data_IF_833674418339
#
_entry.id   IF_833674418339
#
_cell.length_a   1.000
_cell.length_b   1.000
_cell.length_c   1.000
_cell.angle_alpha   90.00
_cell.angle_beta   90.00
_cell.angle_gamma   90.00
#
_symmetry.space_group_name_H-M   'P 1'
#
loop_
_entity.id
_entity.type
_entity.pdbx_description
1 polymer ?
#
# COMPACT_ATOMS: atom_id res chain seq x y z
N UNK A 1 0.94 -22.85 -19.08
CA UNK A 1 0.37 -21.42 -19.30
C UNK A 1 0.78 -20.58 -17.66
N UNK A 2 0.63 -19.13 -18.35
CA UNK A 2 1.09 -18.36 -17.00
C UNK A 2 0.21 -18.80 -15.88
N UNK A 3 0.38 -18.34 -14.93
CA UNK A 3 -0.36 -18.12 -14.01
C UNK A 3 -0.18 -16.88 -13.36
N UNK A 4 -1.42 -16.60 -13.21
CA UNK A 4 -2.17 -15.63 -12.21
C UNK A 4 -1.73 -15.54 -10.51
N UNK A 5 -0.84 -14.26 -9.95
CA UNK A 5 -0.63 -14.72 -8.91
C UNK A 5 -0.77 -13.40 -7.75
N UNK A 6 -1.30 -13.75 -6.83
CA UNK A 6 -2.24 -12.74 -5.95
C UNK A 6 -1.56 -12.50 -4.73
N UNK A 7 -0.83 -11.87 -3.97
CA UNK A 7 -0.59 -11.44 -2.48
C UNK A 7 -1.61 -10.79 -1.91
N UNK A 8 -1.92 -11.23 -0.91
CA UNK A 8 -3.32 -10.68 -0.09
C UNK A 8 -2.83 -10.75 1.21
N UNK A 9 -3.80 -9.82 2.19
CA UNK A 9 -3.70 -9.32 3.72
C UNK A 9 -4.18 -10.87 3.90
N UNK A 10 -3.22 -11.56 5.37
CA UNK A 10 -3.76 -12.36 6.40
C UNK A 10 -3.86 -11.98 7.60
N UNK A 11 -4.53 -12.25 8.72
CA UNK A 11 -4.47 -12.44 10.11
C UNK A 11 -4.41 -13.49 10.45
N UNK A 12 -4.18 -13.84 11.86
CA UNK A 12 -4.63 -14.82 12.67
C UNK A 12 -5.87 -14.36 13.42
N UNK A 13 -5.93 -13.10 13.82
CA UNK A 13 -7.10 -12.49 14.84
C UNK A 13 -7.86 -11.77 13.64
N UNK A 14 -9.07 -11.29 14.54
CA UNK A 14 -10.46 -10.65 13.78
C UNK A 14 -11.23 -10.20 15.20
N UNK A 15 -11.56 -8.94 15.31
CA UNK A 15 -12.63 -8.34 15.99
C UNK A 15 -13.94 -9.55 16.43
N UNK A 16 -14.14 -9.43 17.27
CA UNK A 16 -15.61 -10.69 17.56
C UNK A 16 -16.79 -10.11 16.67
N UNK A 17 -17.51 -11.21 16.63
CA UNK A 17 -18.70 -11.30 16.05
C UNK A 17 -19.75 -9.91 16.37
N UNK A 18 -20.21 -9.25 15.17
CA UNK A 18 -21.18 -9.72 13.98
C UNK A 18 -19.50 -9.11 13.06
N UNK A 19 -19.02 -8.15 13.57
CA UNK A 19 -18.38 -7.56 12.39
C UNK A 19 -17.24 -8.39 12.02
N UNK A 20 -15.95 -8.79 12.42
CA UNK A 20 -15.37 -9.71 12.45
C UNK A 20 -14.18 -9.03 11.47
N UNK A 21 -13.38 -7.87 11.59
CA UNK A 21 -12.45 -6.71 11.10
C UNK A 21 -11.55 -7.49 11.71
N UNK A 22 -10.80 -7.90 10.24
CA UNK A 22 -9.11 -8.08 10.38
C UNK A 22 -8.43 -7.38 11.76
N UNK A 23 -7.37 -7.98 12.70
CA UNK A 23 -7.17 -7.01 13.36
C UNK A 23 -5.17 -7.48 13.70
N UNK A 24 -4.10 -7.16 13.75
CA UNK A 24 -2.56 -7.08 14.13
C UNK A 24 -2.48 -8.57 14.68
N UNK A 25 -1.60 -8.99 14.15
CA UNK A 25 -0.52 -9.07 13.33
C UNK A 25 -1.03 -9.17 11.24
N UNK A 26 -0.42 -8.38 11.15
CA UNK A 26 -1.20 -8.39 9.07
C UNK A 26 0.14 -9.36 9.10
N UNK A 27 0.33 -9.84 8.29
CA UNK A 27 0.97 -10.91 7.00
C UNK A 27 0.41 -11.12 5.72
N UNK A 28 1.63 -10.84 5.30
CA UNK A 28 1.11 -11.39 3.80
C UNK A 28 1.59 -12.90 3.13
N UNK A 29 0.07 -13.17 2.97
CA UNK A 29 -0.56 -14.49 2.05
C UNK A 29 -0.31 -14.50 0.55
N UNK A 30 -0.51 -15.70 0.06
CA UNK A 30 -0.62 -15.98 -1.12
C UNK A 30 -1.21 -16.62 -2.19
N UNK A 31 -2.01 -16.38 -3.29
CA UNK A 31 -2.72 -17.41 -4.44
C UNK A 31 -2.96 -17.57 -5.84
N UNK A 32 -3.11 -18.39 -5.96
CA UNK A 32 -2.97 -18.29 -7.66
C UNK A 32 -3.68 -18.95 -8.29
N UNK A 33 -4.06 -18.11 -9.86
CA UNK A 33 -4.99 -18.58 -10.49
C UNK A 33 -4.78 -19.03 -11.99
N UNK A 34 -5.18 -19.76 -12.89
CA UNK A 34 -4.84 -19.47 -14.03
C UNK A 34 -5.46 -18.52 -15.13
N UNK A 35 -6.86 -17.91 -14.39
CA UNK A 35 -7.30 -16.47 -14.54
C UNK A 35 -7.43 -15.56 -13.73
N UNK A 36 -7.40 -14.24 -14.06
CA UNK A 36 -7.68 -13.27 -13.40
C UNK A 36 -9.09 -13.41 -12.45
N UNK A 37 -10.14 -13.94 -13.27
CA UNK A 37 -11.56 -14.10 -12.70
C UNK A 37 -11.42 -15.09 -11.49
N UNK A 38 -10.29 -15.82 -11.18
CA UNK A 38 -10.18 -17.50 -10.61
C UNK A 38 -10.59 -17.97 -11.64
N UNK A 39 -10.85 -19.34 -10.83
CA UNK A 39 -10.93 -19.34 -9.20
C UNK A 39 -9.73 -19.45 -8.49
N UNK A 40 -9.74 -18.77 -7.36
CA UNK A 40 -8.44 -18.60 -6.66
C UNK A 40 -7.92 -19.37 -5.75
N UNK A 41 -6.79 -20.13 -5.98
CA UNK A 41 -6.53 -21.65 -5.45
C UNK A 41 -5.31 -20.34 -3.87
N UNK A 42 -5.90 -20.37 -2.97
CA UNK A 42 -5.24 -19.83 -1.95
C UNK A 42 -3.50 -21.07 -1.52
N UNK A 43 -2.68 -20.77 -1.30
CA UNK A 43 -1.68 -21.27 -0.79
C UNK A 43 -0.66 -21.11 0.84
N UNK A 44 -1.69 -21.82 1.35
CA UNK A 44 -1.37 -21.87 2.86
C UNK A 44 0.18 -21.58 2.84
N UNK A 45 0.55 -22.78 2.99
CA UNK A 45 2.22 -23.37 3.23
C UNK A 45 2.97 -21.38 2.52
N UNK A 46 2.74 -21.01 1.90
CA UNK A 46 3.52 -19.71 1.10
C UNK A 46 3.01 -18.78 1.70
N UNK A 47 4.03 -18.33 2.91
CA UNK A 47 3.81 -16.94 4.04
C UNK A 47 5.27 -16.26 3.27
N UNK A 48 5.21 -15.52 2.07
CA UNK A 48 5.99 -15.01 1.53
C UNK A 48 6.79 -13.63 3.02
N UNK A 49 6.17 -13.13 3.97
CA UNK A 49 6.95 -12.93 4.88
C UNK A 49 5.80 -11.96 5.65
N UNK A 50 6.38 -12.00 6.92
CA UNK A 50 5.37 -11.65 8.24
C UNK A 50 5.95 -10.28 8.85
N UNK A 51 5.42 -9.64 10.12
CA UNK A 51 5.96 -9.05 11.58
C UNK A 51 7.37 -10.12 11.51
N UNK A 52 8.17 -9.34 12.02
CA UNK A 52 9.33 -9.48 13.01
C UNK A 52 9.72 -8.73 13.80
N UNK A 53 10.22 -9.10 15.39
CA UNK A 53 10.07 -8.00 16.04
C UNK A 53 11.73 -7.49 16.37
N UNK A 54 11.95 -6.11 16.67
CA UNK A 54 13.01 -5.26 16.12
C UNK A 54 13.06 -5.37 15.27
N UNK A 55 12.45 -5.30 14.18
CA UNK A 55 12.39 -4.14 13.00
C UNK A 55 11.17 -3.32 12.57
N UNK A 56 11.32 -2.37 11.40
CA UNK A 56 10.73 -1.73 11.12
C UNK A 56 8.86 -2.12 10.71
N UNK A 57 9.10 -3.11 10.93
CA UNK A 57 7.57 -4.37 10.14
C UNK A 57 7.37 -5.34 11.33
N UNK A 58 7.43 -4.69 12.67
CA UNK A 58 6.99 -5.65 13.52
C UNK A 58 5.83 -5.79 13.68
N UNK A 59 5.07 -5.04 13.58
CA UNK A 59 3.77 -5.11 13.83
C UNK A 59 2.70 -5.65 12.10
N UNK A 60 3.28 -4.48 11.54
CA UNK A 60 2.68 -5.29 10.07
C UNK A 60 3.62 -6.16 8.85
N UNK A 61 3.11 -6.55 8.38
CA UNK A 61 4.02 -6.71 6.56
C UNK A 61 2.55 -7.04 5.74
N UNK A 62 1.89 -6.06 5.43
CA UNK A 62 1.07 -6.31 4.44
C UNK A 62 0.97 -6.09 3.29
N UNK A 63 0.42 -6.64 2.30
CA UNK A 63 1.15 -7.18 1.12
C UNK A 63 1.08 -5.32 0.24
N UNK A 64 1.67 -5.09 -0.90
CA UNK A 64 1.64 -4.39 -1.33
C UNK A 64 2.03 -4.24 -2.98
N UNK A 65 2.50 -3.46 -3.83
CA UNK A 65 2.52 -3.63 -5.55
C UNK A 65 3.81 -4.29 -5.76
N UNK A 66 3.73 -5.24 -6.53
CA UNK A 66 4.91 -5.96 -7.24
C UNK A 66 5.20 -5.84 -8.27
N UNK A 67 6.69 -5.79 -8.66
CA UNK A 67 6.92 -5.51 -9.91
C UNK A 67 8.63 -6.59 -10.42
N UNK A 68 8.70 -6.49 -11.35
CA UNK A 68 10.01 -7.30 -12.00
C UNK A 68 11.17 -5.68 -12.20
N UNK A 69 11.98 -5.92 -11.16
CA UNK A 69 13.22 -4.91 -11.63
C UNK A 69 14.38 -5.84 -11.60
N UNK A 70 15.31 -4.95 -12.27
CA UNK A 70 16.78 -5.68 -12.76
C UNK A 70 16.50 -7.70 -12.66
N UNK A 71 15.71 -8.30 -12.94
CA UNK A 71 15.26 -9.94 -12.83
C UNK A 71 15.16 -10.10 -11.51
N UNK A 72 14.37 -9.70 -10.45
CA UNK A 72 14.09 -9.65 -9.49
C UNK A 72 12.69 -9.30 -9.37
N UNK A 73 11.72 -9.85 -8.69
CA UNK A 73 11.02 -9.27 -8.13
C UNK A 73 10.67 -8.20 -6.66
N UNK A 74 10.46 -6.97 -6.93
CA UNK A 74 10.16 -6.44 -5.58
C UNK A 74 8.76 -6.26 -5.50
N UNK A 75 8.56 -6.58 -4.04
CA UNK A 75 6.87 -5.95 -3.70
C UNK A 75 7.15 -4.68 -2.12
N UNK A 76 6.77 -3.95 -2.82
CA UNK A 76 6.58 -2.71 -1.88
C UNK A 76 5.30 -2.95 -0.89
N UNK A 77 5.46 -3.12 0.15
CA UNK A 77 4.50 -3.84 1.20
C UNK A 77 4.36 -2.61 2.21
N UNK A 78 3.72 -2.44 3.16
CA UNK A 78 3.27 -1.40 3.57
C UNK A 78 3.85 -2.19 5.40
N UNK A 79 4.25 -1.43 6.00
CA UNK A 79 4.88 -2.06 7.15
C UNK A 79 4.34 -1.28 8.37
N UNK A 80 4.54 -1.48 9.61
CA UNK A 80 4.29 -0.85 10.74
C UNK A 80 4.98 -1.07 11.91
N UNK A 81 5.11 -0.23 13.12
CA UNK A 81 5.76 -0.40 14.57
C UNK A 81 4.86 0.27 15.41
N UNK A 82 4.46 -0.66 16.60
CA UNK A 82 3.45 0.07 17.40
C UNK A 82 4.16 0.11 18.55
N UNK A 83 4.10 1.64 19.29
CA UNK A 83 4.56 1.66 20.53
C UNK A 83 4.02 0.81 21.76
N UNK A 84 5.26 0.41 22.25
CA UNK A 84 5.56 -0.32 23.38
C UNK A 84 4.18 0.19 24.69
N UNK A 85 4.06 1.10 24.84
CA UNK A 85 3.27 1.92 26.06
C UNK A 85 2.45 3.04 25.06
N UNK A 86 0.94 3.25 26.47
CA UNK A 86 0.05 4.37 25.51
C UNK A 86 0.48 5.42 25.47
N UNK A 87 0.11 6.30 24.50
CA UNK A 87 -1.33 5.73 23.22
C UNK A 87 -0.60 4.60 22.44
N UNK A 88 -0.13 4.23 22.33
CA UNK A 88 0.16 2.80 21.45
C UNK A 88 -0.03 3.14 20.03
N UNK A 89 0.23 4.31 19.54
CA UNK A 89 -0.02 4.67 18.57
C UNK A 89 1.26 3.54 17.06
N UNK A 90 0.81 3.69 16.08
CA UNK A 90 1.06 3.08 15.34
C UNK A 90 2.10 4.09 13.94
N UNK A 91 3.49 3.28 13.67
CA UNK A 91 4.21 4.33 12.97
C UNK A 91 4.06 3.59 11.91
N UNK A 92 3.99 4.20 10.62
CA UNK A 92 3.82 3.66 9.44
C UNK A 92 4.61 3.80 8.27
N UNK A 93 5.21 2.68 7.35
CA UNK A 93 6.24 2.84 5.97
C UNK A 93 6.07 2.32 5.23
N UNK A 94 6.76 2.22 4.10
CA UNK A 94 6.53 1.05 3.13
C UNK A 94 8.13 0.64 2.84
N UNK A 95 8.24 -0.96 2.88
CA UNK A 95 9.03 -1.27 3.00
C UNK A 95 9.61 -2.14 1.76
N UNK A 96 10.90 -2.48 1.11
CA UNK A 96 11.01 -3.69 -0.05
C UNK A 96 11.51 -4.74 0.62
N UNK A 97 10.46 -6.22 0.07
CA UNK A 97 10.69 -7.40 0.00
C UNK A 97 11.04 -7.27 -1.64
N UNK A 98 12.23 -8.97 -1.72
CA UNK A 98 12.66 -8.79 -2.82
C UNK A 98 12.67 -10.73 -2.92
N UNK A 99 13.04 -11.12 -4.47
CA UNK A 99 12.88 -12.40 -4.50
C UNK A 99 13.05 -13.16 -6.17
N UNK A 100 13.54 -14.08 -6.22
CA UNK A 100 13.57 -14.36 -7.84
C UNK A 100 12.52 -15.66 -8.39
N UNK A 101 11.71 -15.74 -6.85
CA UNK A 101 10.88 -16.60 -7.31
C UNK A 101 9.45 -16.12 -6.48
N UNK A 102 8.47 -16.13 -7.27
CA UNK A 102 7.39 -14.78 -6.29
C UNK A 102 6.79 -16.41 -5.16
N UNK A 103 7.22 -18.05 -5.10
CA UNK A 103 7.23 -18.91 -4.53
C UNK A 103 8.04 -18.54 -2.94
N UNK A 104 9.36 -17.57 -3.26
CA UNK A 104 10.22 -17.38 -2.49
C UNK A 104 11.59 -18.46 -2.60
N UNK A 105 12.69 -18.06 -1.49
CA UNK A 105 12.50 -17.07 -0.33
C UNK A 105 12.34 -15.63 -0.85
N UNK A 106 12.10 -15.34 -0.06
CA UNK A 106 11.84 -13.57 0.08
C UNK A 106 13.00 -13.13 0.92
N UNK A 107 13.65 -12.00 0.47
CA UNK A 107 14.52 -10.97 1.69
C UNK A 107 13.29 -10.02 2.01
N UNK A 108 13.74 -9.03 3.04
CA UNK A 108 13.36 -8.14 3.72
C UNK A 108 14.59 -7.13 3.59
N UNK A 109 14.80 -5.97 2.43
CA UNK A 109 15.39 -4.88 3.21
C UNK A 109 15.29 -3.94 4.52
N UNK A 110 16.60 -4.23 5.20
CA UNK A 110 16.90 -3.90 6.32
C UNK A 110 16.30 -2.03 7.05
N UNK A 111 16.20 -1.27 5.70
CA UNK A 111 15.54 -0.17 6.26
C UNK A 111 14.60 0.12 5.33
N UNK A 112 13.48 0.51 5.52
CA UNK A 112 12.18 1.07 4.67
C UNK A 112 12.81 2.09 3.77
N UNK A 113 11.87 2.58 2.52
CA UNK A 113 12.35 3.00 2.06
C UNK A 113 12.08 4.60 2.00
N UNK A 114 11.08 5.20 3.07
CA UNK A 114 10.55 6.17 3.86
C UNK A 114 10.98 6.38 5.14
N UNK A 115 11.34 7.35 6.25
CA UNK A 115 10.81 7.22 7.67
C UNK A 115 9.76 7.08 8.07
N UNK A 116 9.40 5.91 9.50
CA UNK A 116 7.94 5.44 10.03
C UNK A 116 7.43 6.68 10.43
N UNK A 117 7.87 8.22 10.12
CA UNK A 117 7.02 9.36 10.71
C UNK A 117 6.46 9.82 9.22
N UNK A 118 6.90 9.17 7.84
CA UNK A 118 5.64 9.81 6.97
C UNK A 118 4.46 9.21 6.79
N UNK A 119 4.34 8.53 8.24
CA UNK A 119 2.89 7.62 8.62
C UNK A 119 1.83 7.34 6.70
N UNK A 120 2.74 6.71 5.95
CA UNK A 120 1.94 6.08 4.68
C UNK A 120 2.05 4.64 4.88
N UNK A 121 0.71 4.05 3.94
CA UNK A 121 0.04 2.51 4.01
C UNK A 121 -0.17 2.56 2.10
N UNK A 122 -0.36 1.12 2.28
CA UNK A 122 -0.68 1.03 1.11
C UNK A 122 -0.38 1.31 -0.38
N UNK A 123 0.01 -0.06 -1.23
CA UNK A 123 1.18 0.81 -2.33
C UNK A 123 0.37 0.11 -3.69
N UNK A 124 0.32 1.62 -4.79
CA UNK A 124 0.49 0.98 -6.04
C UNK A 124 1.34 1.81 -6.80
N UNK A 125 1.68 1.59 -8.06
CA UNK A 125 3.20 1.64 -8.16
C UNK A 125 2.78 1.98 -9.93
N UNK A 126 3.15 3.31 -10.31
CA UNK A 126 3.03 3.13 -11.88
C UNK A 126 4.80 4.06 -12.89
N UNK A 127 4.70 3.55 -13.69
CA UNK A 127 6.12 3.64 -14.65
C UNK A 127 5.88 4.46 -15.54
N UNK A 128 6.41 5.98 -15.58
CA UNK A 128 6.38 6.77 -17.02
C UNK A 128 7.29 6.80 -18.14
N UNK A 129 6.88 5.76 -18.75
CA UNK A 129 7.90 5.37 -20.32
C UNK A 129 8.72 6.95 -20.52
N UNK A 130 8.04 7.52 -20.60
CA UNK A 130 8.53 9.22 -21.65
C UNK A 130 10.07 9.76 -20.52
N UNK A 131 9.74 9.33 -19.21
CA UNK A 131 11.33 10.13 -18.85
C UNK A 131 11.85 9.01 -17.53
N UNK A 132 11.23 7.64 -17.61
CA UNK A 132 12.07 6.49 -16.97
C UNK A 132 11.46 6.86 -15.37
N UNK A 133 10.67 7.71 -15.13
CA UNK A 133 10.11 7.96 -13.75
C UNK A 133 9.32 6.93 -12.80
N UNK A 134 9.66 6.57 -11.88
CA UNK A 134 8.56 5.40 -10.98
C UNK A 134 7.64 6.40 -9.99
N UNK A 135 6.84 6.32 -10.07
CA UNK A 135 5.60 6.99 -8.77
C UNK A 135 4.57 6.17 -8.40
N UNK A 136 5.08 5.96 -6.98
CA UNK A 136 4.76 5.42 -5.51
C UNK A 136 3.30 5.93 -4.96
N UNK A 137 2.43 5.72 -5.44
CA UNK A 137 1.17 5.98 -4.70
C UNK A 137 0.92 5.29 -3.40
N UNK A 138 0.53 6.33 -2.24
CA UNK A 138 0.36 6.03 -1.44
C UNK A 138 -0.92 7.03 -0.19
N UNK A 139 -1.68 5.82 0.85
CA UNK A 139 -2.39 6.46 1.52
C UNK A 139 -1.62 7.42 2.54
N UNK A 140 -1.88 8.44 3.08
CA UNK A 140 -1.36 9.27 4.13
C UNK A 140 -2.55 8.60 5.91
N UNK A 141 -1.80 8.84 6.52
CA UNK A 141 -2.84 8.20 7.53
C UNK A 141 -2.62 9.29 8.79
N UNK A 142 -3.74 10.18 8.94
CA UNK A 142 -3.85 11.30 10.06
C UNK A 142 -4.57 10.76 11.54
N UNK A 143 -4.42 11.25 12.44
CA UNK A 143 -4.95 11.30 13.85
C UNK A 143 -5.34 12.31 14.07
N UNK A 144 -6.36 12.17 14.38
CA UNK A 144 -7.72 13.28 14.64
C UNK A 144 -8.41 12.49 16.06
N UNK A 145 -8.20 13.37 17.33
CA UNK A 145 -8.71 13.04 18.53
C UNK A 145 -8.40 11.69 18.54
N UNK A 146 -7.64 10.85 18.70
CA UNK A 146 -7.02 9.62 18.98
C UNK A 146 -7.10 8.48 17.97
N UNK A 147 -7.94 9.05 17.02
CA UNK A 147 -8.65 8.35 15.65
C UNK A 147 -7.80 8.21 14.34
N UNK A 148 -7.50 7.08 14.45
CA UNK A 148 -6.43 7.29 12.70
C UNK A 148 -7.13 7.10 11.46
N UNK A 149 -6.69 8.01 10.41
CA UNK A 149 -7.56 7.85 9.44
C UNK A 149 -7.14 7.94 8.38
N UNK A 150 -7.04 7.65 6.44
CA UNK A 150 -6.59 7.98 5.59
C UNK A 150 -7.11 9.33 5.21
N UNK A 151 -5.82 10.22 5.04
CA UNK A 151 -6.56 11.43 5.26
C UNK A 151 -6.44 11.93 3.59
N UNK A 152 -5.40 11.36 2.87
CA UNK A 152 -4.91 11.88 1.68
C UNK A 152 -4.15 10.69 0.82
N UNK A 153 -4.36 10.88 -0.67
CA UNK A 153 -3.62 10.07 -1.10
C UNK A 153 -2.10 10.67 -1.53
N UNK A 154 -0.83 10.30 -1.61
CA UNK A 154 0.25 10.96 -1.61
C UNK A 154 1.28 10.33 -2.71
N UNK A 155 1.80 10.82 -3.35
CA UNK A 155 2.87 10.19 -4.66
C UNK A 155 4.42 10.52 -3.91
N UNK A 156 5.08 9.94 -4.28
CA UNK A 156 6.41 9.59 -4.46
C UNK A 156 6.95 9.30 -5.87
N UNK A 157 8.14 9.65 -5.73
CA UNK A 157 8.85 9.55 -7.35
C UNK A 157 10.54 9.02 -7.33
N UNK A 158 10.84 8.31 -7.86
CA UNK A 158 12.63 8.07 -8.32
C UNK A 158 12.55 7.35 -9.90
N UNK A 159 14.16 7.56 -9.91
CA UNK A 159 14.47 7.02 -11.43
C UNK A 159 14.87 5.50 -10.79
N UNK A 160 14.92 5.01 -9.64
CA UNK A 160 15.84 3.61 -9.48
C UNK A 160 14.73 3.60 -8.43
N UNK A 161 14.29 2.11 -8.25
CA UNK A 161 14.06 1.64 -7.29
C UNK A 161 14.26 1.10 -6.37
N UNK A 162 15.35 0.66 -6.09
CA UNK A 162 16.32 1.23 -5.02
C UNK A 162 16.96 2.22 -4.45
N UNK A 163 16.49 3.85 -4.33
CA UNK A 163 16.69 4.42 -4.01
C UNK A 163 15.52 5.29 -4.04
N UNK A 164 14.66 6.55 -2.59
CA UNK A 164 14.06 6.64 -2.08
C UNK A 164 14.29 7.89 -1.84
N UNK A 165 13.56 8.51 -1.66
CA UNK A 165 13.83 10.01 -1.21
C UNK A 165 12.51 10.80 -0.56
N UNK A 166 12.20 10.91 0.79
CA UNK A 166 11.08 11.28 0.98
C UNK A 166 10.64 12.98 0.72
N UNK A 167 11.68 13.84 0.22
CA UNK A 167 11.57 15.18 0.30
C UNK A 167 10.83 15.25 -1.09
N UNK A 168 11.10 14.16 -2.40
CA UNK A 168 10.54 13.69 -3.10
C UNK A 168 8.97 13.68 -3.64
N UNK A 169 8.30 13.87 -3.37
CA UNK A 169 7.04 14.02 -2.74
C UNK A 169 5.60 14.88 -3.36
N UNK A 170 4.66 14.54 -3.24
CA UNK A 170 3.76 15.37 -3.56
C UNK A 170 1.73 14.57 -3.35
N UNK A 171 0.83 15.83 -2.66
CA UNK A 171 -0.33 15.54 -2.37
C UNK A 171 -0.95 15.25 -3.39
N UNK A 172 -1.53 13.99 -3.94
CA UNK A 172 -2.49 14.01 -5.27
C UNK A 172 -3.90 14.13 -5.32
N UNK A 173 -4.62 13.60 -4.22
CA UNK A 173 -6.09 13.55 -3.28
C UNK A 173 -5.98 14.10 -1.73
N UNK A 174 -6.56 15.38 -1.59
CA UNK A 174 -7.29 15.22 -0.26
C UNK A 174 -8.36 15.83 0.00
N UNK A 175 -8.85 16.55 1.17
CA UNK A 175 -10.43 16.91 1.00
C UNK A 175 -10.13 18.35 0.57
N UNK A 176 -9.14 18.82 0.11
CA UNK A 176 -9.55 20.43 -1.13
C UNK A 176 -9.57 20.04 -2.42
N UNK A 177 -9.75 18.85 -3.17
CA UNK A 177 -9.85 18.09 -4.16
C UNK A 177 -10.44 16.98 -4.37
N UNK A 178 -11.00 16.60 -2.82
CA UNK A 178 -11.87 15.55 -3.50
C UNK A 178 -13.14 15.63 -2.05
N UNK A 179 -14.25 16.47 -2.85
CA UNK A 179 -15.26 17.05 -2.46
C UNK A 179 -16.52 16.00 -2.15
N UNK A 180 -16.73 14.95 -2.68
CA UNK A 180 -17.70 13.94 -1.98
C UNK A 180 -17.18 13.04 -0.56
N UNK A 181 -15.76 13.03 -0.21
CA UNK A 181 -15.14 12.39 0.59
C UNK A 181 -14.06 13.48 1.32
N UNK A 182 -14.55 14.01 2.10
CA UNK A 182 -13.64 15.43 2.54
C UNK A 182 -12.50 15.19 3.72
N UNK A 183 -12.83 14.02 4.22
CA UNK A 183 -11.98 13.58 5.23
C UNK A 183 -11.42 12.08 5.05
N UNK A 184 -11.67 11.53 4.33
CA UNK A 184 -11.34 10.28 4.18
C UNK A 184 -10.58 9.76 2.53
N UNK A 185 -9.72 9.68 2.23
CA UNK A 185 -9.00 9.22 0.74
C UNK A 185 -7.96 8.19 1.14
N UNK A 186 -8.14 7.26 0.57
CA UNK A 186 -7.23 5.79 0.95
C UNK A 186 -6.81 5.00 -0.09
N UNK A 187 -6.07 3.99 -0.02
CA UNK A 187 -6.27 2.60 -0.49
C UNK A 187 -6.13 3.27 -1.85
N UNK A 188 -4.81 4.17 -2.19
CA UNK A 188 -4.81 4.62 -4.11
C UNK A 188 -4.62 3.09 -4.74
N UNK A 189 -5.46 3.07 -5.53
CA UNK A 189 -4.27 1.85 -6.98
C UNK A 189 -4.64 2.97 -8.23
N UNK A 190 -3.98 2.31 -9.15
CA UNK A 190 -2.89 3.64 -10.55
C UNK A 190 -3.70 2.01 -11.16
N UNK A 191 -4.22 2.20 -12.47
CA UNK A 191 -4.16 1.84 -14.00
C UNK A 191 -4.09 2.96 -14.92
N UNK A 192 -3.42 2.32 -16.28
CA UNK A 192 -3.31 3.49 -17.03
C UNK A 192 -4.24 3.04 -17.92
N UNK A 193 -5.09 4.46 -18.28
CA UNK A 193 -6.40 4.12 -18.94
C UNK A 193 -6.11 5.43 -20.43
N UNK A 194 -5.84 4.88 -21.77
CA UNK A 194 -5.02 5.72 -22.72
C UNK A 194 -4.41 6.74 -22.37
N UNK A 195 -4.46 8.02 -22.66
CA UNK A 195 -3.95 9.36 -22.18
C UNK A 195 -3.98 9.67 -20.56
N UNK A 196 -5.15 8.63 -19.72
CA UNK A 196 -4.88 9.25 -18.33
C UNK A 196 -4.53 7.91 -17.54
N UNK A 197 -3.75 8.61 -16.44
CA UNK A 197 -3.70 7.45 -15.08
C UNK A 197 -5.36 7.63 -14.33
N UNK A 198 -5.85 6.67 -14.17
CA UNK A 198 -7.10 6.38 -13.53
C UNK A 198 -6.10 5.98 -11.84
N UNK A 199 -7.18 6.96 -10.93
CA UNK A 199 -7.13 6.51 -9.23
C UNK A 199 -8.04 6.17 -9.09
N UNK A 200 -8.32 4.63 -8.61
CA UNK A 200 -9.23 4.25 -7.55
C UNK A 200 -9.18 4.61 -6.16
N UNK A 201 -9.96 5.21 -5.07
CA UNK A 201 -9.21 5.26 -4.10
C UNK A 201 -10.88 4.91 -3.12
N UNK A 202 -10.66 4.55 -1.72
CA UNK A 202 -11.80 4.38 -0.85
C UNK A 202 -12.24 6.32 -0.35
N UNK A 203 -13.39 5.81 -0.15
CA UNK A 203 -13.78 7.79 0.58
C UNK A 203 -14.84 7.02 1.44
N UNK A 204 -15.31 7.76 1.81
CA UNK A 204 -16.76 7.97 3.02
C UNK A 204 -17.18 9.49 2.54
N UNK A 205 -18.22 9.45 2.01
CA UNK A 205 -19.32 10.88 2.16
C UNK A 205 -19.37 11.39 3.69
N UNK A 206 -19.32 12.56 3.72
CA UNK A 206 -19.63 13.76 4.79
C UNK A 206 -18.01 13.83 5.71
N UNK A 207 -18.42 14.12 7.24
CA UNK A 207 -17.73 14.01 8.03
C UNK A 207 -16.86 13.28 8.88
N UNK A 208 -17.92 12.16 8.78
CA UNK A 208 -17.27 10.78 9.39
C UNK A 208 -15.54 10.18 8.96
N UNK A 209 -14.88 9.91 9.48
CA UNK A 209 -13.64 9.29 9.76
C UNK A 209 -13.39 7.53 10.06
N UNK A 210 -14.67 6.88 9.57
CA UNK A 210 -14.55 5.64 9.81
C UNK A 210 -13.68 4.85 8.60
N UNK A 211 -13.77 3.61 9.34
CA UNK A 211 -12.97 2.37 7.98
C UNK A 211 -13.73 1.71 7.92
N UNK A 212 -15.02 2.08 8.06
CA UNK A 212 -16.22 1.17 7.56
C UNK A 212 -17.35 1.86 7.02
N UNK A 213 -18.06 0.92 5.68
CA UNK A 213 -18.66 1.45 4.78
C UNK A 213 -18.20 2.52 3.66
N UNK A 214 -16.84 2.23 3.51
CA UNK A 214 -16.44 3.48 2.27
C UNK A 214 -17.11 2.92 1.27
N UNK A 215 -16.95 3.59 0.18
CA UNK A 215 -17.21 3.76 -1.12
C UNK A 215 -15.95 3.76 -1.92
N UNK A 216 -15.90 3.56 -3.37
CA UNK A 216 -14.88 3.48 -4.36
C UNK A 216 -14.81 5.00 -4.90
N UNK A 217 -14.13 5.95 -5.24
CA UNK A 217 -13.90 6.62 -5.92
C UNK A 217 -12.67 6.55 -7.23
N UNK A 218 -12.94 7.76 -7.95
CA UNK A 218 -11.88 7.28 -9.43
C UNK A 218 -11.92 8.95 -10.04
N UNK A 219 -10.27 9.40 -9.94
CA UNK A 219 -9.98 9.92 -10.44
C UNK A 219 -8.92 9.86 -11.49
N UNK A 220 -8.37 11.12 -12.44
CA UNK A 220 -8.08 10.83 -13.35
C UNK A 220 -6.80 12.37 -13.65
N UNK A 221 -5.37 11.78 -13.93
CA UNK A 221 -4.28 12.64 -13.72
C UNK A 221 -3.60 12.24 -15.25
N UNK A 222 -3.98 13.04 -16.08
CA UNK A 222 -2.87 13.59 -18.09
C UNK A 222 -1.99 12.79 -17.55
N UNK A 223 -1.81 12.20 -18.60
CA UNK A 223 -0.03 11.67 -18.65
C UNK A 223 0.55 12.36 -19.84
N UNK A 224 1.91 12.38 -20.15
CA UNK A 224 2.41 11.59 -18.97
C UNK A 224 2.81 12.54 -17.82
N UNK A 225 2.96 11.99 -16.81
CA UNK A 225 3.33 12.63 -15.23
C UNK A 225 4.20 13.19 -15.43
N UNK A 226 4.53 14.28 -14.60
CA UNK A 226 5.75 15.18 -14.54
C UNK A 226 5.43 15.61 -12.99
N UNK A 227 6.88 14.65 -12.42
CA UNK A 227 7.05 15.91 -11.02
C UNK A 227 6.88 17.15 -11.16
N UNK A 228 5.98 17.42 -9.60
CA UNK A 228 5.76 18.80 -9.17
C UNK A 228 6.57 20.24 -9.20
N UNK A 229 6.76 21.13 -10.28
CA UNK A 229 8.36 22.19 -10.05
C UNK A 229 8.20 22.82 -8.82
#
# INVERSE_FOLDING_TARGET
GKMWQMFYLGTPHTSPAPDRVPSFPYLTMKAQSSSPMGPWQKQPNVVPFRPMPGTYYSTTASPGFVVKYHGEYLQFFSASVQDEHPPKLIHRTIGIARTKDLNGPWSIDPAPIVPLAEQIENTSLYHEEADKTWYLFTDHIAVRKGVEYSDAAWVYWTNDLNRWDGAKKAVVLDSKNCKWSPNIVGLPSVLKVGNRLAIFYDGLPGNEISHMNRDVGLAFLPLPLRPPK
#
